data_IF_656587124320
#
_entry.id   IF_656587124320
#
_cell.length_a   1.000
_cell.length_b   1.000
_cell.length_c   1.000
_cell.angle_alpha   90.00
_cell.angle_beta   90.00
_cell.angle_gamma   90.00
#
_symmetry.space_group_name_H-M   'P 1'
#
loop_
_entity.id
_entity.type
_entity.pdbx_description
1 polymer ?
#
# COMPACT_ATOMS: atom_id res chain seq x y z
N UNK A 1 -32.47 70.83 10.45
CA UNK A 1 -33.15 71.47 9.90
C UNK A 1 -33.68 70.35 8.66
N UNK A 2 -35.34 70.11 9.23
CA UNK A 2 -36.39 69.98 8.48
C UNK A 2 -36.51 68.43 8.03
N UNK A 3 -36.68 67.27 8.68
CA UNK A 3 -38.39 66.83 8.42
C UNK A 3 -38.37 66.36 6.77
N UNK A 4 -39.24 65.59 6.53
CA UNK A 4 -40.75 64.53 6.72
C UNK A 4 -40.99 63.29 6.20
N UNK A 5 -41.19 61.92 7.02
CA UNK A 5 -42.25 61.82 7.58
C UNK A 5 -42.94 60.96 5.77
N UNK A 6 -43.77 60.05 5.48
CA UNK A 6 -44.55 59.09 6.13
C UNK A 6 -45.12 57.97 5.58
N UNK A 7 -45.72 57.10 5.24
CA UNK A 7 -46.95 56.30 5.58
C UNK A 7 -46.76 55.02 4.43
N UNK A 8 -46.78 53.58 4.86
CA UNK A 8 -47.94 53.00 5.55
C UNK A 8 -48.95 52.79 4.04
N UNK A 9 -49.29 51.70 3.99
CA UNK A 9 -50.10 50.87 3.14
C UNK A 9 -50.60 49.29 3.49
N UNK A 10 -50.79 48.57 4.04
CA UNK A 10 -51.36 47.16 4.50
C UNK A 10 -51.87 46.84 3.51
N UNK A 11 -51.91 45.52 3.00
CA UNK A 11 -52.38 44.70 1.73
C UNK A 11 -52.12 43.06 2.05
N UNK A 12 -53.42 42.85 2.76
CA UNK A 12 -54.21 41.19 3.45
C UNK A 12 -53.97 39.60 2.22
N UNK A 13 -54.16 39.03 3.21
CA UNK A 13 -54.22 37.44 2.50
C UNK A 13 -54.52 36.78 1.43
N UNK A 14 -53.61 35.64 1.25
CA UNK A 14 -53.96 34.57 1.15
C UNK A 14 -53.06 33.20 0.92
N UNK A 15 -53.61 32.17 2.47
CA UNK A 15 -52.82 30.91 2.23
C UNK A 15 -53.32 30.38 0.74
N UNK A 16 -51.79 29.38 0.80
CA UNK A 16 -52.22 27.81 -0.10
C UNK A 16 -51.28 27.21 0.49
N UNK A 17 -51.77 25.98 0.83
CA UNK A 17 -50.54 24.88 1.50
C UNK A 17 -50.70 24.16 0.07
N UNK A 18 -49.64 23.86 -0.16
CA UNK A 18 -49.12 22.94 -1.32
C UNK A 18 -48.22 21.79 -0.82
N UNK A 19 -48.59 20.78 -0.38
CA UNK A 19 -47.50 19.48 0.13
C UNK A 19 -47.23 18.84 -1.37
N UNK A 20 -45.56 19.01 -1.31
CA UNK A 20 -44.78 18.71 -2.62
C UNK A 20 -43.92 17.59 -1.69
N UNK A 21 -43.87 16.80 -2.04
CA UNK A 21 -43.33 15.33 -1.67
C UNK A 21 -42.34 15.74 -2.35
N UNK A 22 -41.05 16.31 -2.05
CA UNK A 22 -39.93 16.45 -3.19
C UNK A 22 -39.27 14.67 -2.36
N UNK A 23 -38.99 14.31 -3.98
CA UNK A 23 -37.92 13.35 -4.03
C UNK A 23 -36.61 13.92 -3.87
N UNK A 24 -35.92 13.51 -2.73
CA UNK A 24 -34.34 13.68 -2.25
C UNK A 24 -33.70 13.10 -2.91
N UNK A 25 -33.70 13.73 -4.31
CA UNK A 25 -32.34 13.09 -5.55
C UNK A 25 -31.07 14.00 -4.78
N UNK A 26 -30.19 12.89 -4.07
CA UNK A 26 -28.57 13.29 -3.68
C UNK A 26 -28.48 13.71 -4.80
N UNK A 27 -27.35 14.69 -5.26
CA UNK A 27 -26.48 14.70 -6.10
C UNK A 27 -25.36 14.07 -5.67
N UNK A 28 -24.77 13.34 -6.56
CA UNK A 28 -23.28 13.04 -5.98
C UNK A 28 -22.76 14.20 -5.31
N UNK A 29 -22.31 14.14 -4.43
CA UNK A 29 -21.08 15.06 -3.59
C UNK A 29 -19.56 14.28 -4.32
N UNK A 30 -19.63 15.88 -5.08
CA UNK A 30 -17.99 16.06 -5.83
C UNK A 30 -16.67 15.51 -4.69
N UNK A 31 -16.43 14.04 -4.39
CA UNK A 31 -15.49 13.63 -3.45
C UNK A 31 -13.98 14.14 -4.41
N UNK A 32 -14.18 15.36 -4.04
CA UNK A 32 -12.82 16.20 -3.78
C UNK A 32 -11.31 15.05 -3.32
N UNK A 33 -10.94 14.27 -4.35
CA UNK A 33 -9.93 13.33 -3.51
C UNK A 33 -9.20 13.60 -2.76
N UNK A 34 -9.02 12.33 -1.92
CA UNK A 34 -7.74 11.91 -1.85
C UNK A 34 -7.63 11.62 0.01
N UNK A 35 -9.16 11.32 0.56
CA UNK A 35 -9.23 10.87 1.71
C UNK A 35 -9.98 9.71 1.81
N UNK A 36 -9.68 8.38 2.06
CA UNK A 36 -10.31 7.15 1.49
C UNK A 36 -11.90 7.06 2.47
N UNK A 37 -13.31 6.95 2.24
CA UNK A 37 -14.49 6.54 3.00
C UNK A 37 -14.18 6.34 3.83
N UNK A 38 -14.46 6.77 5.33
CA UNK A 38 -14.49 6.27 6.57
C UNK A 38 -16.13 5.84 7.30
N UNK A 39 -15.56 4.29 7.43
CA UNK A 39 -16.80 3.68 7.36
C UNK A 39 -17.82 4.25 9.14
N UNK A 40 -18.79 4.56 9.24
CA UNK A 40 -19.78 4.57 10.56
C UNK A 40 -20.04 3.87 11.15
N UNK A 41 -19.70 3.32 12.64
CA UNK A 41 -20.44 2.21 13.50
C UNK A 41 -20.13 1.07 13.08
N UNK A 42 -18.62 0.92 12.60
CA UNK A 42 -18.12 -0.27 12.67
C UNK A 42 -18.15 -1.37 13.84
N UNK A 43 -18.45 -2.43 14.05
CA UNK A 43 -17.99 -3.38 14.94
C UNK A 43 -17.36 -4.91 14.27
N UNK A 44 -16.05 -5.30 14.63
CA UNK A 44 -15.87 -6.32 14.96
C UNK A 44 -16.06 -7.06 16.23
N UNK A 45 -16.98 -7.98 16.46
CA UNK A 45 -17.37 -8.31 17.57
C UNK A 45 -16.44 -10.10 17.45
N UNK A 46 -15.09 -10.06 18.10
CA UNK A 46 -14.24 -11.08 18.46
C UNK A 46 -12.96 -10.74 17.62
N UNK A 47 -12.91 -9.78 17.32
CA UNK A 47 -11.34 -9.07 16.28
C UNK A 47 -11.03 -8.92 17.74
N UNK A 48 -9.58 -9.26 18.39
CA UNK A 48 -8.69 -8.81 19.58
C UNK A 48 -7.78 -7.62 19.09
N UNK A 49 -7.40 -7.57 17.80
CA UNK A 49 -6.66 -6.52 17.39
C UNK A 49 -7.52 -5.09 17.50
N UNK A 50 -8.62 -5.54 16.61
CA UNK A 50 -9.72 -4.28 16.35
C UNK A 50 -9.93 -3.82 17.74
N UNK A 51 -10.10 -5.03 18.68
CA UNK A 51 -10.38 -4.58 20.28
C UNK A 51 -9.87 -3.28 20.55
N UNK A 52 -8.46 -3.69 20.52
CA UNK A 52 -7.19 -2.47 20.91
C UNK A 52 -7.51 -1.44 20.37
N UNK A 53 -7.48 -1.76 18.43
CA UNK A 53 -7.40 0.26 18.06
C UNK A 53 -8.53 0.96 18.32
N UNK A 54 -9.58 0.24 18.80
CA UNK A 54 -10.76 1.35 19.20
C UNK A 54 -10.61 1.71 20.81
N UNK A 55 -9.79 0.69 21.52
CA UNK A 55 -9.87 1.23 22.85
C UNK A 55 -8.78 2.53 23.02
N UNK A 56 -7.55 2.10 22.10
CA UNK A 56 -6.43 3.01 21.69
C UNK A 56 -7.06 4.47 20.86
N UNK A 57 -8.20 4.60 20.42
CA UNK A 57 -8.86 5.75 19.42
C UNK A 57 -7.97 5.83 18.10
N UNK A 58 -6.61 4.90 17.70
CA UNK A 58 -6.09 4.89 16.18
C UNK A 58 -5.80 3.61 16.19
N UNK A 59 -5.84 3.44 14.84
CA UNK A 59 -4.77 2.25 14.11
C UNK A 59 -3.42 2.32 14.01
N UNK A 60 -2.21 1.46 14.36
CA UNK A 60 -1.21 1.35 14.15
C UNK A 60 -0.43 0.33 12.78
N UNK A 61 -0.08 1.37 11.85
CA UNK A 61 0.22 0.22 10.66
C UNK A 61 1.57 0.14 10.16
N UNK A 62 2.27 -0.86 9.71
CA UNK A 62 3.57 -0.92 9.57
C UNK A 62 3.62 -0.88 7.72
N UNK A 63 4.24 0.18 7.71
CA UNK A 63 4.82 0.43 6.28
C UNK A 63 6.10 0.36 6.08
N UNK A 64 6.22 0.23 4.80
CA UNK A 64 7.26 0.56 3.95
C UNK A 64 7.60 2.42 3.58
N UNK A 65 8.94 2.81 3.54
CA UNK A 65 9.05 4.32 3.90
C UNK A 65 9.95 4.97 2.27
N UNK A 66 10.79 3.67 1.43
CA UNK A 66 11.78 3.91 0.38
C UNK A 66 11.27 3.17 -0.85
N UNK A 67 10.20 2.80 -0.53
CA UNK A 67 9.81 1.99 -1.77
C UNK A 67 8.47 3.25 -3.24
N UNK A 68 9.15 4.12 -4.01
CA UNK A 68 8.69 4.49 -4.83
C UNK A 68 7.23 4.01 -5.45
N UNK A 69 5.83 5.29 -5.58
CA UNK A 69 5.35 4.20 -5.81
C UNK A 69 3.99 3.56 -5.34
N UNK A 70 4.89 2.77 -3.91
CA UNK A 70 4.68 1.45 -3.45
C UNK A 70 4.64 2.37 -1.79
N UNK A 71 4.94 2.28 -0.88
CA UNK A 71 5.35 2.42 0.30
C UNK A 71 6.29 3.83 0.40
N UNK A 72 6.23 4.76 0.23
CA UNK A 72 7.13 6.03 0.02
C UNK A 72 7.07 7.09 1.39
N UNK A 73 7.91 7.93 1.98
CA UNK A 73 8.03 9.05 2.48
C UNK A 73 8.53 9.94 2.00
N UNK A 74 8.30 11.09 1.87
CA UNK A 74 8.91 12.26 1.01
C UNK A 74 9.96 13.16 2.32
N UNK A 75 10.95 12.70 2.61
CA UNK A 75 12.09 13.43 3.07
C UNK A 75 11.62 14.95 3.40
N UNK A 76 11.40 15.49 2.79
CA UNK A 76 10.96 17.32 3.17
C UNK A 76 9.91 17.35 3.10
N UNK A 77 9.13 16.66 2.74
CA UNK A 77 7.65 17.12 3.32
C UNK A 77 6.74 16.67 4.13
N UNK A 78 7.53 15.13 4.76
CA UNK A 78 7.19 14.31 5.46
C UNK A 78 5.46 13.68 5.05
N UNK A 79 5.30 13.76 3.95
CA UNK A 79 4.45 13.21 3.08
C UNK A 79 4.38 11.98 2.63
N UNK A 80 3.46 10.83 2.80
CA UNK A 80 3.46 9.54 2.69
C UNK A 80 2.54 9.22 1.36
N UNK A 81 3.37 8.37 0.49
CA UNK A 81 2.41 8.05 -0.73
C UNK A 81 2.78 6.67 -1.36
N UNK A 82 2.09 6.63 -2.28
CA UNK A 82 2.57 5.04 -3.02
C UNK A 82 0.72 4.21 -2.40
N UNK A 83 0.67 2.97 -3.87
CA UNK A 83 -0.20 2.10 -3.89
C UNK A 83 -0.66 1.74 -2.49
N UNK A 84 0.67 0.87 -1.66
CA UNK A 84 0.59 0.09 -0.87
C UNK A 84 0.20 1.73 0.71
N UNK A 85 0.18 2.39 0.50
CA UNK A 85 -0.25 3.37 1.80
C UNK A 85 -1.37 3.81 1.52
N UNK A 86 -1.69 3.83 -0.05
CA UNK A 86 -3.82 4.22 -0.30
C UNK A 86 -4.20 2.74 0.18
N UNK A 87 -4.03 1.31 0.28
CA UNK A 87 -4.14 0.40 0.29
C UNK A 87 -4.75 0.41 1.55
N UNK A 88 -3.63 0.61 2.70
CA UNK A 88 -3.63 1.07 3.86
C UNK A 88 -4.66 2.00 4.46
N UNK A 89 -4.32 3.10 3.78
CA UNK A 89 -5.90 4.09 4.27
C UNK A 89 -7.11 3.23 3.98
N UNK A 90 -7.13 2.95 2.77
CA UNK A 90 -8.42 2.27 2.49
C UNK A 90 -8.65 1.27 3.92
N UNK A 91 -8.11 0.37 4.71
CA UNK A 91 -8.15 -0.67 5.12
C UNK A 91 -8.92 0.31 6.16
N UNK A 92 -7.89 1.17 6.80
CA UNK A 92 -8.25 1.88 7.96
C UNK A 92 -9.77 2.76 8.04
N UNK A 93 -10.03 2.90 7.22
CA UNK A 93 -11.35 4.19 6.91
C UNK A 93 -12.44 3.06 7.15
N UNK A 94 -12.15 1.00 6.33
CA UNK A 94 -13.26 0.86 6.71
C UNK A 94 -13.17 0.11 8.38
N UNK A 95 -12.19 0.84 8.46
CA UNK A 95 -12.25 -0.09 10.24
C UNK A 95 -13.06 1.50 11.03
N UNK A 96 -13.38 2.26 10.37
CA UNK A 96 -13.49 4.02 11.29
C UNK A 96 -12.48 4.33 11.59
N UNK A 97 -11.19 4.54 10.86
CA UNK A 97 -10.40 5.15 11.47
C UNK A 97 -9.66 6.44 10.59
N UNK A 98 -10.21 7.71 10.36
CA UNK A 98 -9.54 8.26 9.38
C UNK A 98 -8.25 8.85 9.55
N UNK A 99 -7.56 9.58 8.72
CA UNK A 99 -6.10 9.79 8.73
C UNK A 99 -5.26 10.17 10.19
N UNK A 100 -6.03 11.61 10.50
CA UNK A 100 -5.74 12.38 11.93
C UNK A 100 -5.13 10.52 12.66
N UNK A 101 -6.31 9.91 12.89
CA UNK A 101 -6.24 8.01 13.79
C UNK A 101 -5.23 7.19 13.32
N UNK A 102 -4.62 7.27 12.18
CA UNK A 102 -3.42 6.73 11.55
C UNK A 102 -2.33 7.30 12.40
N UNK A 103 -1.54 5.92 12.87
CA UNK A 103 0.00 6.49 13.08
C UNK A 103 0.48 5.27 11.75
N UNK A 104 1.56 5.60 11.71
CA UNK A 104 1.98 4.55 10.86
C UNK A 104 3.58 4.76 11.04
N UNK A 105 4.09 2.93 11.20
CA UNK A 105 5.42 2.82 11.46
C UNK A 105 6.22 2.37 10.40
N UNK A 106 7.52 2.40 10.23
CA UNK A 106 8.44 1.96 9.01
C UNK A 106 8.66 0.87 9.48
N UNK A 107 8.64 -0.37 9.15
CA UNK A 107 8.79 -1.43 8.99
C UNK A 107 10.21 -2.37 8.24
N UNK A 108 11.39 -2.42 8.64
CA UNK A 108 12.30 -3.28 7.70
C UNK A 108 11.87 -4.86 7.34
N UNK A 109 12.26 -5.28 6.11
CA UNK A 109 11.12 -6.46 5.85
C UNK A 109 12.10 -7.69 6.71
N UNK A 110 12.60 -7.56 7.36
CA UNK A 110 13.09 -8.69 7.77
C UNK A 110 12.60 -9.19 9.67
N UNK A 111 11.89 -7.84 9.73
CA UNK A 111 11.28 -7.50 11.45
C UNK A 111 9.68 -7.50 11.12
N UNK A 112 9.36 -7.74 10.09
CA UNK A 112 7.68 -7.75 10.03
C UNK A 112 7.05 -8.56 10.89
N UNK A 113 7.59 -10.18 10.35
CA UNK A 113 7.10 -10.80 11.38
C UNK A 113 6.63 -10.63 13.26
N UNK A 114 8.23 -10.53 13.42
CA UNK A 114 8.12 -9.65 14.54
C UNK A 114 7.16 -8.54 15.32
N UNK A 115 6.91 -7.88 14.70
CA UNK A 115 6.28 -6.50 14.77
C UNK A 115 5.45 -6.97 15.08
N UNK A 116 4.28 -7.45 13.74
CA UNK A 116 3.05 -8.18 14.41
C UNK A 116 2.71 -9.00 15.31
N UNK A 117 3.60 -9.88 16.04
CA UNK A 117 3.59 -11.29 16.86
C UNK A 117 3.50 -10.27 18.35
N UNK A 118 4.47 -9.10 18.34
CA UNK A 118 4.72 -8.25 19.52
C UNK A 118 3.43 -7.27 19.34
N UNK A 119 2.25 -7.22 18.62
CA UNK A 119 1.47 -6.05 18.57
C UNK A 119 2.10 -4.66 19.04
N UNK A 120 3.11 -4.76 18.12
CA UNK A 120 3.70 -3.37 17.75
C UNK A 120 3.23 -2.29 16.89
N UNK A 121 2.20 -2.98 15.89
CA UNK A 121 1.41 -3.09 14.82
C UNK A 121 0.21 -3.92 14.79
N UNK A 122 -0.69 -3.29 14.44
CA UNK A 122 -1.96 -3.49 14.19
C UNK A 122 -2.45 -4.42 12.68
N UNK A 123 -2.00 -4.32 11.98
CA UNK A 123 -1.48 -4.90 10.63
C UNK A 123 -0.24 -4.23 9.65
N UNK A 124 0.07 -4.93 8.69
CA UNK A 124 1.30 -4.71 7.80
C UNK A 124 0.88 -4.50 6.17
N UNK A 125 1.20 -3.37 5.55
CA UNK A 125 0.63 -3.16 4.42
C UNK A 125 2.37 -2.54 4.02
N UNK A 126 2.79 -3.26 2.58
CA UNK A 126 4.28 -3.03 2.21
C UNK A 126 4.87 -4.24 1.61
N UNK A 127 4.55 -4.36 0.33
CA UNK A 127 4.91 -5.45 -0.42
C UNK A 127 5.34 -6.60 0.37
N UNK A 128 4.08 -7.20 0.62
CA UNK A 128 4.32 -8.86 1.59
C UNK A 128 4.49 -9.49 0.97
N UNK A 129 5.32 -10.65 0.22
CA UNK A 129 4.67 -12.04 -0.36
C UNK A 129 3.81 -13.13 0.67
N UNK A 130 2.81 -13.12 0.53
CA UNK A 130 2.41 -14.45 1.32
C UNK A 130 3.28 -15.45 0.84
N UNK A 131 3.71 -16.19 1.98
CA UNK A 131 4.28 -17.61 1.88
C UNK A 131 3.85 -18.40 3.39
N UNK A 132 4.25 -20.13 3.23
CA UNK A 132 3.86 -20.48 4.25
C UNK A 132 4.99 -20.28 5.57
N UNK A 133 5.69 -20.02 4.95
CA UNK A 133 6.74 -19.98 6.37
C UNK A 133 6.48 -18.48 7.17
N UNK A 134 6.10 -17.69 6.80
CA UNK A 134 5.61 -16.81 7.41
C UNK A 134 4.02 -16.60 7.72
N UNK A 135 3.12 -17.77 7.02
CA UNK A 135 1.96 -17.98 7.68
C UNK A 135 1.72 -18.91 8.71
N UNK A 136 3.44 -19.35 9.40
CA UNK A 136 3.30 -19.95 10.58
C UNK A 136 3.21 -19.40 11.55
N UNK A 137 4.10 -17.98 11.81
CA UNK A 137 4.05 -17.03 12.84
C UNK A 137 2.29 -16.10 12.54
N UNK A 138 2.47 -15.56 11.28
CA UNK A 138 0.85 -14.49 11.00
C UNK A 138 0.24 -14.90 10.26
N UNK A 139 -1.32 -14.09 9.93
CA UNK A 139 -1.97 -14.62 9.09
C UNK A 139 -1.60 -13.78 8.15
N UNK A 140 -2.22 -13.85 6.66
CA UNK A 140 -2.64 -12.69 6.30
C UNK A 140 -4.00 -12.76 5.55
N UNK A 141 -4.38 -11.41 4.50
CA UNK A 141 -5.65 -11.15 4.11
C UNK A 141 -4.90 -10.63 2.32
N UNK A 142 -5.67 -10.98 1.91
CA UNK A 142 -5.46 -10.46 0.06
C UNK A 142 -5.43 -11.84 -0.44
N UNK A 143 -4.71 -11.94 -1.60
CA UNK A 143 -3.87 -10.67 -1.80
C UNK A 143 -4.32 -9.83 -2.64
N UNK A 144 -3.89 -8.80 -2.45
CA UNK A 144 -3.96 -7.42 -3.00
C UNK A 144 -3.34 -6.57 -4.24
N UNK A 145 -2.29 -7.37 -4.61
CA UNK A 145 -1.07 -6.89 -5.41
C UNK A 145 -0.40 -8.43 -6.02
N UNK A 146 -0.24 -8.97 -7.30
CA UNK A 146 0.59 -9.45 -7.76
C UNK A 146 1.63 -9.25 -9.37
N UNK A 147 2.88 -9.30 -8.43
CA UNK A 147 4.22 -9.55 -9.03
C UNK A 147 5.22 -10.31 -9.08
N UNK A 148 6.14 -10.21 -9.31
CA UNK A 148 7.64 -11.09 -9.19
C UNK A 148 8.75 -10.58 -9.18
N UNK A 149 9.89 -11.49 -8.68
CA UNK A 149 11.12 -10.73 -8.87
C UNK A 149 11.63 -10.56 -9.74
N UNK A 150 12.69 -9.18 -10.33
CA UNK A 150 13.24 -8.46 -11.33
C UNK A 150 14.41 -8.54 -11.17
N UNK A 151 15.34 -8.05 -12.02
CA UNK A 151 16.41 -7.23 -11.75
C UNK A 151 16.52 -5.78 -12.28
N UNK A 152 17.22 -4.68 -11.30
CA UNK A 152 17.73 -3.37 -11.47
C UNK A 152 19.40 -3.53 -11.79
N UNK A 153 19.63 -2.53 -12.74
CA UNK A 153 21.02 -2.61 -12.86
C UNK A 153 21.06 -1.18 -13.59
N UNK A 154 22.34 -0.71 -13.87
CA UNK A 154 22.79 0.30 -14.15
C UNK A 154 22.21 0.76 -15.62
N UNK A 155 21.92 1.95 -16.55
CA UNK A 155 21.70 2.13 -17.42
C UNK A 155 22.88 2.11 -18.42
N UNK A 156 22.62 1.32 -19.36
CA UNK A 156 23.51 0.83 -20.35
C UNK A 156 24.38 -0.12 -20.01
N UNK A 157 24.07 -0.97 -18.79
CA UNK A 157 24.61 -2.39 -18.52
C UNK A 157 23.98 -3.29 -19.27
N UNK A 158 24.19 -4.27 -18.06
CA UNK A 158 23.59 -6.09 -19.00
C UNK A 158 22.41 -6.15 -17.98
N UNK A 159 21.31 -6.53 -19.74
CA UNK A 159 20.06 -6.74 -19.56
C UNK A 159 20.13 -7.91 -19.56
N UNK A 160 20.56 -8.26 -18.22
CA UNK A 160 19.64 -9.95 -17.33
C UNK A 160 18.98 -10.47 -17.50
N UNK A 161 18.77 -11.78 -18.14
CA UNK A 161 17.04 -12.52 -18.50
C UNK A 161 17.10 -13.56 -17.62
N UNK A 162 18.12 -13.61 -16.76
CA UNK A 162 17.99 -14.84 -15.69
C UNK A 162 18.77 -14.50 -14.37
N UNK A 163 18.58 -15.65 -13.53
CA UNK A 163 19.84 -15.42 -12.43
C UNK A 163 20.92 -15.92 -12.46
N UNK A 164 20.98 -16.86 -13.54
CA UNK A 164 21.78 -17.85 -13.47
C UNK A 164 23.17 -16.82 -14.52
N UNK A 165 22.73 -15.92 -15.42
CA UNK A 165 23.64 -15.40 -15.79
C UNK A 165 24.34 -14.03 -14.78
N UNK A 166 23.60 -14.21 -13.97
CA UNK A 166 24.63 -13.25 -12.48
C UNK A 166 25.78 -14.28 -11.68
N UNK A 167 26.02 -15.66 -11.88
CA UNK A 167 27.14 -16.18 -11.67
C UNK A 167 28.30 -15.32 -11.65
N UNK A 168 29.11 -15.59 -10.25
CA UNK A 168 29.91 -14.73 -9.98
C UNK A 168 29.91 -13.48 -9.61
N UNK A 169 28.94 -12.79 -10.11
CA UNK A 169 28.45 -11.30 -9.68
C UNK A 169 27.81 -11.05 -7.86
N UNK A 170 28.14 -9.88 -7.72
CA UNK A 170 27.38 -9.67 -6.45
C UNK A 170 25.83 -8.77 -6.75
N UNK A 171 25.15 -9.01 -6.49
CA UNK A 171 23.70 -8.96 -5.90
C UNK A 171 23.11 -8.33 -4.41
N UNK A 172 22.73 -7.09 -4.57
CA UNK A 172 21.76 -6.46 -3.30
C UNK A 172 20.55 -6.67 -3.17
N UNK A 173 19.96 -6.98 -1.82
CA UNK A 173 18.70 -6.70 -1.95
C UNK A 173 18.40 -7.01 -0.09
N UNK A 174 17.34 -6.40 -0.21
CA UNK A 174 16.30 -6.28 1.58
C UNK A 174 16.46 -7.78 2.26
N UNK A 175 17.29 -7.70 4.00
CA UNK A 175 17.39 -8.72 4.09
C UNK A 175 15.90 -8.90 4.61
N UNK A 176 15.79 -10.73 4.49
CA UNK A 176 14.61 -11.20 5.33
C UNK A 176 13.17 -10.75 3.94
N UNK A 177 14.10 -10.58 2.69
CA UNK A 177 13.11 -10.10 1.55
C UNK A 177 13.00 -11.55 0.87
N UNK A 178 11.62 -12.00 -0.09
CA UNK A 178 11.77 -13.13 -0.80
C UNK A 178 12.90 -13.35 -1.76
N UNK A 179 13.06 -12.45 -2.40
CA UNK A 179 14.32 -12.38 -3.44
C UNK A 179 15.59 -12.68 -3.12
N UNK A 180 15.99 -12.34 -1.65
CA UNK A 180 16.88 -12.15 -1.28
C UNK A 180 17.08 -14.13 -0.58
N UNK A 181 16.36 -14.02 -0.26
CA UNK A 181 16.15 -16.25 0.14
C UNK A 181 16.42 -16.29 -1.00
N UNK A 182 15.63 -16.72 -2.60
CA UNK A 182 15.10 -17.08 -3.45
C UNK A 182 16.99 -17.66 -4.03
N UNK A 183 17.57 -16.22 -3.91
CA UNK A 183 19.28 -16.60 -4.26
C UNK A 183 19.92 -17.25 -3.70
N UNK A 184 19.92 -16.93 -2.17
CA UNK A 184 20.76 -17.95 -1.42
C UNK A 184 20.51 -20.04 -1.26
N UNK A 185 19.07 -19.53 -1.44
CA UNK A 185 18.83 -21.28 -1.58
C UNK A 185 18.85 -21.67 -3.00
N UNK A 186 18.80 -21.04 -3.97
CA UNK A 186 18.68 -21.53 -5.45
C UNK A 186 20.09 -21.36 -6.19
N UNK A 187 20.36 -20.29 -5.84
CA UNK A 187 21.97 -20.01 -6.94
C UNK A 187 23.29 -19.14 -5.94
N UNK A 188 23.71 -20.52 -5.39
CA UNK A 188 24.87 -20.01 -4.40
C UNK A 188 26.13 -19.67 -4.85
N UNK A 189 26.20 -19.33 -6.34
CA UNK A 189 27.40 -18.70 -7.15
C UNK A 189 27.03 -17.71 -7.23
N UNK A 190 25.82 -16.94 -6.79
CA UNK A 190 25.71 -15.37 -6.84
C UNK A 190 26.31 -14.33 -5.30
N UNK A 191 27.26 -13.94 -5.20
CA UNK A 191 27.42 -13.39 -4.12
C UNK A 191 26.30 -11.91 -3.94
N UNK A 192 25.93 -12.04 -2.09
CA UNK A 192 24.74 -11.41 -2.13
C UNK A 192 25.27 -10.31 -1.06
N UNK A 193 24.70 -8.92 -1.05
CA UNK A 193 24.69 -7.77 -0.14
C UNK A 193 23.60 -7.86 0.20
N UNK A 194 23.38 -7.29 1.52
CA UNK A 194 22.15 -7.52 2.31
C UNK A 194 21.77 -5.79 3.17
N UNK A 195 20.68 -5.22 3.02
CA UNK A 195 20.69 -3.91 3.74
C UNK A 195 19.14 -4.17 4.38
N UNK A 196 19.10 -2.93 5.23
CA UNK A 196 17.28 -3.47 5.99
C UNK A 196 16.27 -2.51 4.81
N UNK A 197 17.28 -1.64 4.13
CA UNK A 197 16.25 -1.03 2.86
C UNK A 197 16.64 -1.19 1.41
N UNK A 198 15.93 -1.18 0.55
CA UNK A 198 16.01 -0.64 -0.85
C UNK A 198 17.26 0.43 -1.48
N UNK A 199 16.94 1.20 -0.77
CA UNK A 199 17.04 2.65 -0.95
C UNK A 199 19.06 2.32 -1.07
N UNK A 200 19.58 1.91 -0.26
CA UNK A 200 20.60 1.48 0.33
C UNK A 200 21.41 0.49 -0.55
N UNK A 201 20.63 -0.25 -1.39
CA UNK A 201 21.17 -1.42 -2.61
C UNK A 201 20.96 -0.24 -3.98
N UNK A 202 20.04 0.81 -3.98
CA UNK A 202 19.97 1.36 -4.98
C UNK A 202 21.74 2.23 -5.16
N UNK A 203 21.54 2.56 -4.18
CA UNK A 203 23.16 3.60 -3.85
C UNK A 203 24.63 2.73 -4.06
N UNK A 204 23.85 1.59 -3.25
CA UNK A 204 25.37 0.17 -3.85
C UNK A 204 25.51 -0.24 -5.07
N UNK A 205 24.22 0.32 -5.81
CA UNK A 205 24.17 -0.17 -7.64
C UNK A 205 24.91 1.28 -8.06
N UNK A 206 24.72 2.12 -7.99
CA UNK A 206 24.93 3.38 -8.46
C UNK A 206 26.56 4.04 -8.58
N UNK A 207 26.99 3.21 -7.41
CA UNK A 207 28.66 3.35 -7.03
C UNK A 207 29.20 2.41 -7.63
N UNK A 208 28.53 1.50 -7.84
CA UNK A 208 29.56 0.34 -8.49
C UNK A 208 29.87 -0.40 -7.78
N UNK A 209 29.62 -0.16 -6.39
CA UNK A 209 29.88 -2.00 -5.43
C UNK A 209 28.85 -3.37 -5.70
N UNK A 210 27.83 -2.52 -5.94
CA UNK A 210 27.07 -4.22 -6.57
C UNK A 210 26.47 -4.35 -8.07
N UNK A 211 26.47 -5.46 -8.52
CA UNK A 211 26.46 -5.65 -10.08
C UNK A 211 24.95 -5.03 -10.63
N UNK A 212 23.94 -5.70 -9.81
CA UNK A 212 22.59 -5.84 -9.67
C UNK A 212 21.81 -5.50 -8.06
N UNK A 213 20.68 -5.07 -8.43
CA UNK A 213 19.77 -5.16 -7.43
C UNK A 213 18.68 -5.95 -7.83
N UNK A 214 18.44 -6.98 -6.92
CA UNK A 214 17.15 -8.39 -6.77
C UNK A 214 16.09 -7.87 -6.27
N UNK A 215 14.75 -7.48 -6.41
CA UNK A 215 13.74 -7.70 -5.89
C UNK A 215 12.42 -7.55 -6.58
N UNK A 216 11.11 -7.37 -6.49
CA UNK A 216 9.88 -7.39 -6.88
C UNK A 216 9.94 -6.36 -7.81
N UNK A 217 9.56 -6.30 -9.12
CA UNK A 217 9.95 -5.71 -10.33
C UNK A 217 8.91 -4.32 -10.46
N UNK A 218 7.77 -4.44 -9.47
CA UNK A 218 6.96 -3.09 -9.09
C UNK A 218 7.79 -2.41 -8.39
N UNK A 219 8.89 -2.87 -7.60
CA UNK A 219 9.77 -1.87 -6.61
C UNK A 219 10.74 -1.50 -7.46
N UNK A 220 11.07 -2.00 -8.36
CA UNK A 220 12.50 -1.61 -9.17
C UNK A 220 12.33 -0.57 -10.29
N UNK A 221 10.65 -1.22 -10.86
CA UNK A 221 10.11 0.11 -11.86
C UNK A 221 10.11 1.94 -10.90
N UNK A 222 9.44 1.88 -9.71
CA UNK A 222 9.55 2.87 -8.86
C UNK A 222 11.50 3.26 -8.89
N UNK A 223 11.84 2.85 -8.43
CA UNK A 223 13.26 3.38 -8.35
C UNK A 223 13.91 3.70 -9.66
N UNK A 224 13.78 2.90 -11.14
CA UNK A 224 13.85 3.44 -11.81
C UNK A 224 13.06 4.43 -12.68
N UNK A 225 11.84 4.99 -12.32
CA UNK A 225 11.20 5.88 -12.73
C UNK A 225 11.56 7.43 -12.15
N UNK A 226 12.16 7.00 -10.65
CA UNK A 226 12.98 8.33 -10.21
C UNK A 226 14.62 8.75 -10.67
N UNK A 227 14.95 7.81 -11.07
CA UNK A 227 16.58 8.47 -11.39
C UNK A 227 16.61 7.35 -13.09
N UNK A 228 16.47 7.34 -14.36
CA UNK A 228 16.25 7.33 -15.32
C UNK A 228 17.77 6.94 -16.14
N UNK A 229 17.95 7.83 -15.61
CA UNK A 229 19.74 8.53 -16.44
C UNK A 229 20.38 7.43 -15.76
N UNK A 230 20.13 7.21 -14.84
CA UNK A 230 21.44 5.66 -14.29
C UNK A 230 20.72 4.30 -14.06
N UNK A 231 19.43 4.04 -13.72
CA UNK A 231 19.12 2.86 -13.56
C UNK A 231 18.21 2.69 -14.95
N UNK A 232 18.03 0.97 -14.93
CA UNK A 232 17.13 0.59 -16.08
C UNK A 232 16.93 -1.48 -15.14
N UNK A 233 15.54 -1.37 -15.00
CA UNK A 233 14.92 -2.25 -14.92
C UNK A 233 15.38 -3.56 -16.00
N UNK A 234 15.50 -4.50 -16.02
CA UNK A 234 15.70 -5.45 -17.00
C UNK A 234 14.75 -6.13 -17.87
N UNK A 235 14.85 -6.31 -19.16
CA UNK A 235 13.50 -7.24 -19.62
C UNK A 235 13.43 -8.36 -19.69
N UNK A 236 14.22 -9.48 -18.80
CA UNK A 236 13.72 -10.28 -19.03
C UNK A 236 12.48 -10.78 -18.02
N UNK A 237 11.94 -12.01 -17.89
CA UNK A 237 10.73 -12.48 -17.55
C UNK A 237 10.91 -11.93 -15.76
N UNK A 238 9.46 -12.52 -15.65
CA UNK A 238 9.82 -12.10 -13.96
C UNK A 238 10.30 -13.89 -13.76
N UNK A 239 10.85 -13.85 -12.32
CA UNK A 239 11.67 -14.53 -11.97
C UNK A 239 10.98 -15.52 -10.91
N UNK A 240 9.84 -14.78 -10.32
CA UNK A 240 8.92 -15.40 -9.35
C UNK A 240 7.56 -14.96 -9.82
N UNK A 241 6.64 -15.75 -8.88
CA UNK A 241 5.69 -15.05 -8.64
C UNK A 241 5.38 -14.80 -6.94
N UNK A 242 4.95 -12.90 -7.05
CA UNK A 242 5.12 -12.67 -5.59
C UNK A 242 3.78 -11.99 -5.10
N UNK A 243 3.09 -12.83 -4.37
CA UNK A 243 1.36 -12.04 -3.97
C UNK A 243 1.50 -11.68 -3.01
N UNK A 244 1.35 -10.02 -2.87
CA UNK A 244 1.39 -8.93 -1.69
C UNK A 244 0.22 -9.20 -0.93
N UNK A 245 0.09 -9.51 0.10
CA UNK A 245 -1.10 -9.62 1.20
C UNK A 245 -0.68 -8.74 2.52
N UNK A 246 -2.03 -8.40 3.46
CA UNK A 246 -1.85 -7.68 4.74
C UNK A 246 -1.40 -8.85 5.86
N UNK A 247 -0.29 -8.13 5.71
CA UNK A 247 -0.06 -9.27 7.50
C UNK A 247 -0.54 -8.52 8.77
N UNK A 248 -1.19 -9.92 9.35
CA UNK A 248 -2.46 -9.55 10.33
C UNK A 248 -1.64 -10.34 11.77
N UNK A 249 -1.72 -10.42 12.79
CA UNK A 249 -1.68 -10.89 14.23
C UNK A 249 -2.55 -12.49 13.93
N UNK A 250 -1.83 -13.34 13.75
CA UNK A 250 -2.24 -14.96 13.85
C UNK A 250 -3.71 -15.44 14.71
N UNK A 251 -4.59 -15.85 14.15
CA UNK A 251 -6.26 -16.59 14.68
C UNK A 251 -6.63 -14.98 14.73
N UNK A 252 -6.22 -13.95 14.36
CA UNK A 252 -7.35 -13.16 13.83
C UNK A 252 -8.40 -13.25 12.59
N UNK A 253 -8.99 -14.05 12.78
CA UNK A 253 -9.98 -14.22 11.61
C UNK A 253 -11.13 -13.28 11.49
N UNK A 254 -11.58 -12.60 12.21
CA UNK A 254 -12.64 -11.68 11.56
C UNK A 254 -12.01 -10.59 11.14
N UNK A 255 -10.59 -10.01 11.62
CA UNK A 255 -9.94 -8.69 11.12
C UNK A 255 -9.74 -9.49 9.39
N UNK A 256 -9.38 -10.62 9.79
CA UNK A 256 -8.94 -10.95 8.24
C UNK A 256 -10.35 -11.50 6.91
N UNK A 257 -11.12 -11.80 7.74
CA UNK A 257 -12.37 -11.86 6.92
C UNK A 257 -12.98 -10.59 6.70
N UNK A 258 -13.15 -9.31 7.32
CA UNK A 258 -13.45 -7.88 7.07
C UNK A 258 -12.56 -7.79 6.00
N UNK A 259 -10.92 -7.88 6.00
CA UNK A 259 -10.02 -7.19 4.92
C UNK A 259 -10.16 -7.57 3.72
N UNK A 260 -10.48 -9.20 3.30
CA UNK A 260 -10.52 -9.92 2.46
C UNK A 260 -11.86 -9.65 1.71
N UNK A 261 -13.48 -9.27 2.40
CA UNK A 261 -14.43 -8.76 1.94
C UNK A 261 -14.26 -7.18 1.47
N UNK A 262 -13.43 -6.84 2.34
CA UNK A 262 -13.40 -5.31 1.78
C UNK A 262 -12.70 -5.38 0.20
N UNK A 263 -11.83 -6.09 0.06
CA UNK A 263 -10.94 -6.24 -1.49
C UNK A 263 -12.03 -6.97 -2.00
N UNK A 264 -12.73 -8.15 -1.97
CA UNK A 264 -13.47 -8.70 -2.77
C UNK A 264 -14.74 -7.79 -3.16
N UNK A 265 -15.00 -6.98 -2.78
CA UNK A 265 -16.60 -5.88 -3.01
C UNK A 265 -16.03 -4.79 -3.00
N UNK A 266 -14.38 -4.48 -3.37
CA UNK A 266 -14.05 -2.82 -3.39
C UNK A 266 -13.35 -2.70 -4.85
N UNK A 267 -13.90 -3.54 -5.85
CA UNK A 267 -12.83 -3.44 -7.33
C UNK A 267 -12.42 -2.33 -7.50
N UNK A 268 -13.65 -1.27 -7.46
CA UNK A 268 -13.50 0.21 -8.17
C UNK A 268 -12.71 0.95 -7.46
N UNK A 269 -12.63 1.06 -6.10
CA UNK A 269 -11.98 1.55 -4.95
C UNK A 269 -10.32 1.34 -5.26
N UNK A 270 -10.34 -0.47 -5.34
CA UNK A 270 -8.84 -0.62 -5.88
C UNK A 270 -8.40 -0.22 -6.98
N UNK A 271 -9.00 -0.17 -8.14
CA UNK A 271 -8.63 0.26 -9.35
C UNK A 271 -8.50 1.87 -9.23
N UNK A 272 -9.32 2.70 -8.83
CA UNK A 272 -8.67 3.73 -8.35
C UNK A 272 -7.46 3.96 -7.53
N UNK A 273 -6.85 3.48 -6.80
CA UNK A 273 -5.68 3.64 -6.30
C UNK A 273 -4.65 3.07 -7.00
N UNK A 274 -5.07 1.84 -7.70
CA UNK A 274 -4.17 1.77 -8.97
C UNK A 274 -3.86 2.69 -10.06
N UNK A 275 -4.97 3.24 -10.59
CA UNK A 275 -4.58 4.30 -11.54
C UNK A 275 -3.65 5.69 -10.71
N UNK A 276 -4.24 5.96 -10.05
CA UNK A 276 -3.29 7.44 -9.13
C UNK A 276 -2.53 6.37 -9.18
N UNK A 277 -1.42 5.50 -8.70
CA UNK A 277 0.19 5.31 -8.47
C UNK A 277 0.88 4.35 -9.53
N UNK A 278 -0.17 3.81 -10.33
CA UNK A 278 1.11 2.35 -10.82
C UNK A 278 0.32 2.45 -12.33
N UNK A 279 -0.72 3.66 -12.52
CA UNK A 279 -0.84 3.08 -14.22
C UNK A 279 0.23 3.75 -15.30
N UNK A 280 1.04 4.54 -14.90
CA UNK A 280 1.98 5.43 -16.13
C UNK A 280 3.48 4.63 -15.54
N UNK A 281 3.16 3.61 -14.64
CA UNK A 281 4.51 3.12 -14.61
C UNK A 281 4.96 1.66 -15.66
N UNK A 282 3.83 1.87 -16.41
CA UNK A 282 3.47 0.44 -17.38
C UNK A 282 3.25 -1.46 -16.94
N UNK A 283 3.24 -1.01 -15.72
CA UNK A 283 2.57 -2.03 -14.74
C UNK A 283 1.25 -2.22 -15.14
N UNK A 284 0.77 -3.38 -15.89
CA UNK A 284 -0.79 -3.92 -16.03
C UNK A 284 -1.37 -5.04 -15.15
N UNK A 285 -1.90 -5.40 -14.14
CA UNK A 285 -2.53 -5.98 -13.71
C UNK A 285 -3.94 -6.06 -13.59
N UNK A 286 -4.99 -6.83 -13.46
CA UNK A 286 -6.19 -6.92 -12.52
C UNK A 286 -6.18 -7.47 -11.26
N UNK A 287 -7.04 -6.84 -10.16
CA UNK A 287 -7.44 -6.85 -8.80
C UNK A 287 -6.94 -8.64 -8.59
N UNK A 288 -6.08 -8.88 -8.29
CA UNK A 288 -6.10 -10.40 -7.85
C UNK A 288 -7.30 -10.80 -7.01
N UNK A 289 -7.49 -12.24 -6.95
CA UNK A 289 -8.80 -12.66 -6.40
C UNK A 289 -7.91 -12.88 -5.05
N UNK A 290 -8.67 -12.87 -3.96
CA UNK A 290 -8.41 -13.37 -2.69
C UNK A 290 -8.53 -14.40 -2.23
N UNK A 291 -7.43 -15.04 -1.75
CA UNK A 291 -7.16 -16.49 -1.31
C UNK A 291 -7.08 -16.73 0.01
N UNK A 292 -8.90 -16.76 0.41
CA UNK A 292 -9.23 -16.79 1.39
C UNK A 292 -8.81 -18.61 2.13
N UNK A 293 -8.31 -18.53 3.43
CA UNK A 293 -7.77 -19.75 3.89
C UNK A 293 -7.98 -19.94 4.64
#
# INVERSE_FOLDING_TARGET
>A
MRFKKSIAAVGFLAAAALTLTGCNSGSPSESTGDTAEVAEGVALEGSPTFDKMEERGKVVIGVKEDQPGLGYLDSVTQERSGFDIDIARWIAGSLGFDEENIEYKAIASANREQAIVNGDIDYYVGTYSINDKRKADIDFAGPYFVTGQGLLVKNGGTDYQSLEELEGKTVCSATGSTPIQNIKENFPGIKTQEFDLYSACVESLISGQVDAVTTDRAILIGYAAQDPENLMVTTGPLLTEENYGVGLAKGDDVLRTHINDLFTDGGDEWQAIFDKHLSESGITIEQPKVDAY
#
